data_IF_846910299395
#
_entry.id   IF_846910299395
#
_cell.length_a   1.000
_cell.length_b   1.000
_cell.length_c   1.000
_cell.angle_alpha   90.00
_cell.angle_beta   90.00
_cell.angle_gamma   90.00
#
_symmetry.space_group_name_H-M   'P 1'
#
loop_
_entity.id
_entity.type
_entity.pdbx_description
1 polymer ?
#
# COMPACT_ATOMS: atom_id res chain seq x y z
N UNK A 1 -5.23 -11.60 42.86
CA UNK A 1 -4.65 -10.45 42.41
C UNK A 1 -3.45 -10.69 42.49
N UNK A 2 -2.53 -11.52 42.65
CA UNK A 2 -1.23 -11.75 42.27
C UNK A 2 -0.42 -12.40 40.61
N UNK A 3 -1.45 -12.79 40.26
CA UNK A 3 -1.36 -13.17 38.53
C UNK A 3 -1.66 -12.02 37.84
N UNK A 4 -2.03 -11.09 38.41
CA UNK A 4 -2.55 -9.83 37.17
C UNK A 4 -0.87 -9.02 37.48
N UNK A 5 -0.84 -8.72 38.49
CA UNK A 5 1.02 -8.23 38.74
C UNK A 5 1.86 -8.78 38.28
N UNK A 6 2.06 -10.12 38.03
CA UNK A 6 3.00 -10.69 37.27
C UNK A 6 3.30 -10.51 35.95
N UNK A 7 2.09 -10.88 35.36
CA UNK A 7 1.78 -10.56 34.00
C UNK A 7 1.92 -9.08 33.36
N UNK A 8 1.83 -8.03 34.24
CA UNK A 8 2.13 -6.31 33.92
C UNK A 8 3.70 -6.20 34.17
N UNK A 9 4.20 -6.91 34.76
CA UNK A 9 5.46 -6.75 35.55
C UNK A 9 6.57 -7.55 33.97
N UNK A 10 6.17 -8.79 33.64
CA UNK A 10 6.33 -9.34 32.70
C UNK A 10 6.55 -8.57 31.20
N UNK A 11 5.46 -8.06 30.98
CA UNK A 11 5.42 -7.52 29.70
C UNK A 11 5.88 -6.08 29.63
N UNK A 12 6.40 -4.81 30.96
CA UNK A 12 6.85 -4.06 30.97
C UNK A 12 8.55 -4.64 31.06
N UNK A 13 9.27 -5.41 31.74
CA UNK A 13 10.45 -6.04 31.21
C UNK A 13 10.64 -6.16 29.89
N UNK A 14 9.98 -6.94 29.23
CA UNK A 14 9.94 -7.53 27.70
C UNK A 14 10.14 -6.31 27.30
N UNK A 15 9.43 -4.82 27.08
CA UNK A 15 9.34 -3.84 26.35
C UNK A 15 10.58 -3.35 26.25
N UNK A 16 10.77 -3.08 28.07
CA UNK A 16 12.23 -2.74 28.34
C UNK A 16 13.43 -3.01 27.70
N UNK A 17 13.74 -4.75 27.80
CA UNK A 17 14.47 -5.33 27.18
C UNK A 17 14.45 -5.48 25.54
N UNK A 18 13.10 -5.07 25.21
CA UNK A 18 13.15 -4.63 23.81
C UNK A 18 13.85 -3.17 23.41
N UNK A 19 13.82 -2.50 24.11
CA UNK A 19 14.14 -1.12 23.95
C UNK A 19 15.82 -0.99 24.02
N UNK A 20 16.49 -1.88 24.67
CA UNK A 20 17.95 -2.27 25.05
C UNK A 20 18.58 -3.09 23.76
N UNK A 21 18.08 -4.06 23.45
CA UNK A 21 18.48 -4.75 22.26
C UNK A 21 18.07 -4.13 21.06
N UNK A 22 17.89 -2.99 21.19
CA UNK A 22 17.79 -2.48 19.62
C UNK A 22 19.35 -1.34 19.05
N UNK A 23 20.34 -2.55 19.07
CA UNK A 23 21.55 -1.79 18.60
C UNK A 23 21.44 -1.15 16.97
N UNK A 24 21.37 0.37 17.05
CA UNK A 24 20.73 0.87 16.28
C UNK A 24 21.49 0.67 14.69
N UNK A 25 22.82 0.08 14.75
CA UNK A 25 24.01 -0.13 14.04
C UNK A 25 24.26 -1.80 14.18
N UNK A 26 24.03 -2.60 12.72
CA UNK A 26 24.68 -3.55 12.66
C UNK A 26 26.56 -3.78 12.79
N UNK A 27 26.79 -3.63 13.71
CA UNK A 27 28.01 -3.67 14.64
C UNK A 27 28.93 -5.01 14.10
N UNK A 28 28.83 -6.00 13.60
CA UNK A 28 28.97 -6.85 13.89
C UNK A 28 29.72 -6.87 11.95
N UNK A 29 28.62 -6.81 11.30
CA UNK A 29 28.71 -6.85 9.61
C UNK A 29 28.55 -5.59 8.76
N UNK A 30 28.46 -4.32 9.50
CA UNK A 30 28.07 -2.83 8.96
C UNK A 30 29.72 -2.56 8.04
N UNK A 31 28.81 -1.74 6.73
CA UNK A 31 29.58 -0.68 5.94
C UNK A 31 31.22 -0.16 6.13
N UNK A 32 31.03 -0.11 7.90
CA UNK A 32 32.26 0.90 7.55
C UNK A 32 32.91 0.17 9.54
N UNK A 33 34.09 0.74 9.52
CA UNK A 33 35.15 0.17 10.81
C UNK A 33 33.95 0.70 11.82
N UNK A 34 34.57 0.34 13.06
CA UNK A 34 33.12 1.43 14.24
C UNK A 34 34.00 2.93 14.45
N UNK A 35 35.00 3.14 14.24
CA UNK A 35 35.57 4.06 14.46
C UNK A 35 35.39 5.35 13.09
N UNK A 36 34.87 4.69 11.74
CA UNK A 36 35.08 4.75 10.61
C UNK A 36 33.16 5.53 10.16
N UNK A 37 32.05 5.26 10.99
CA UNK A 37 30.74 5.67 11.01
C UNK A 37 31.10 7.49 10.57
N UNK A 38 30.33 7.94 9.33
CA UNK A 38 30.33 9.00 8.85
C UNK A 38 28.77 9.76 10.09
N UNK A 39 29.18 11.31 9.81
CA UNK A 39 28.20 12.18 10.43
C UNK A 39 27.12 11.55 10.44
N UNK A 40 26.08 11.37 11.40
CA UNK A 40 24.41 11.16 11.45
C UNK A 40 24.21 12.36 11.54
N UNK A 41 23.17 12.37 10.16
CA UNK A 41 22.40 13.06 10.38
C UNK A 41 20.75 13.26 11.07
N UNK A 42 20.87 14.31 11.65
CA UNK A 42 19.56 13.99 12.74
C UNK A 42 18.54 14.62 12.13
N UNK A 43 17.47 13.13 12.61
CA UNK A 43 15.90 13.53 12.42
C UNK A 43 15.13 13.79 13.68
N UNK A 44 14.71 14.79 13.42
CA UNK A 44 13.57 15.25 14.71
C UNK A 44 12.31 14.44 14.96
N UNK A 45 11.97 13.51 16.29
CA UNK A 45 10.89 13.08 16.45
C UNK A 45 9.94 13.82 16.29
N UNK A 46 8.84 13.07 15.29
CA UNK A 46 7.48 13.94 15.14
C UNK A 46 6.76 13.55 16.46
N UNK A 47 5.51 14.24 17.11
CA UNK A 47 5.09 13.98 18.53
C UNK A 47 3.38 13.60 17.90
N UNK A 48 3.29 12.66 18.32
CA UNK A 48 1.67 12.42 18.63
C UNK A 48 0.66 13.34 18.78
N UNK A 49 0.15 14.21 18.00
CA UNK A 49 -0.91 15.20 18.05
C UNK A 49 -2.09 14.82 18.79
N UNK A 50 -2.57 13.48 17.92
CA UNK A 50 -4.71 13.15 18.04
C UNK A 50 -4.41 11.67 18.16
N UNK A 51 -4.87 10.99 18.27
CA UNK A 51 -5.68 9.68 17.81
C UNK A 51 -7.22 9.63 18.25
N UNK A 52 -7.42 9.90 17.07
CA UNK A 52 -9.05 10.29 16.54
C UNK A 52 -9.27 8.53 16.33
N UNK A 53 -10.34 7.81 16.77
CA UNK A 53 -10.85 6.46 16.51
C UNK A 53 -12.66 7.01 16.01
N UNK A 54 -12.53 6.60 14.64
CA UNK A 54 -13.79 6.62 13.73
C UNK A 54 -14.53 5.51 14.05
N UNK A 55 -16.13 6.18 14.72
CA UNK A 55 -16.82 4.98 14.31
C UNK A 55 -17.41 4.38 12.72
N UNK A 56 -16.76 4.86 11.60
CA UNK A 56 -16.97 4.89 10.75
C UNK A 56 -15.33 4.70 9.47
N UNK A 57 -15.84 3.91 8.85
CA UNK A 57 -14.49 3.31 7.68
C UNK A 57 -12.96 3.03 8.23
N UNK A 58 -12.37 3.74 9.46
CA UNK A 58 -11.08 3.45 9.86
C UNK A 58 -11.03 3.43 11.01
N UNK A 59 -10.75 2.25 12.08
CA UNK A 59 -11.02 2.37 13.64
C UNK A 59 -9.83 3.35 14.12
N UNK A 60 -8.60 3.76 13.36
CA UNK A 60 -8.23 4.80 14.36
C UNK A 60 -7.17 5.45 13.01
N UNK A 61 -7.09 6.84 12.74
CA UNK A 61 -6.49 7.99 12.87
C UNK A 61 -5.51 8.01 13.59
N UNK A 62 -4.12 8.69 13.12
CA UNK A 62 -3.37 8.93 14.18
C UNK A 62 -2.64 10.30 13.20
N UNK A 63 -2.39 11.14 13.96
CA UNK A 63 -1.32 12.46 13.80
C UNK A 63 -0.37 12.73 13.97
N UNK A 64 0.63 13.21 13.16
CA UNK A 64 1.75 13.00 13.34
C UNK A 64 2.42 14.65 13.12
N UNK A 65 3.34 15.31 13.94
CA UNK A 65 3.57 16.47 12.97
C UNK A 65 5.05 17.44 14.36
N UNK A 66 5.73 18.12 14.37
CA UNK A 66 6.18 19.00 14.79
C UNK A 66 5.34 19.77 15.52
N UNK A 67 5.54 20.00 17.70
CA UNK A 67 4.52 20.53 18.47
C UNK A 67 5.16 21.91 17.89
N UNK A 68 5.96 22.22 17.96
CA UNK A 68 6.37 23.61 17.35
C UNK A 68 6.27 24.20 16.43
N UNK A 69 5.74 23.50 15.69
CA UNK A 69 5.35 24.20 14.05
C UNK A 69 4.13 24.04 13.46
N UNK A 70 2.79 24.39 14.53
CA UNK A 70 1.19 24.33 14.24
C UNK A 70 0.91 24.24 12.81
N UNK A 71 1.47 25.14 11.90
CA UNK A 71 1.12 25.55 10.69
C UNK A 71 1.76 24.45 9.66
N UNK A 72 2.69 24.13 10.29
CA UNK A 72 3.79 22.76 9.03
C UNK A 72 2.23 21.86 8.94
N UNK A 73 2.65 21.34 7.75
CA UNK A 73 2.14 19.79 7.33
C UNK A 73 1.79 19.36 8.45
N UNK A 74 1.19 18.00 8.58
CA UNK A 74 0.60 16.50 9.53
C UNK A 74 1.14 15.94 8.45
N UNK A 75 1.30 14.30 9.25
CA UNK A 75 1.53 12.86 8.62
C UNK A 75 0.04 12.52 9.27
N UNK A 76 -0.98 12.18 8.66
CA UNK A 76 -2.01 11.35 8.87
C UNK A 76 -1.85 9.59 8.58
N UNK A 77 -1.86 8.85 9.57
CA UNK A 77 -1.47 7.54 9.98
C UNK A 77 -3.08 6.51 10.15
N UNK A 78 -3.83 6.22 9.04
CA UNK A 78 -5.12 5.65 9.19
C UNK A 78 -4.97 4.57 9.14
N UNK A 79 -5.84 3.42 10.04
CA UNK A 79 -5.04 1.93 9.98
C UNK A 79 -7.08 1.38 10.44
N UNK A 80 -7.05 0.27 9.64
CA UNK A 80 -8.17 -0.09 9.92
C UNK A 80 -7.99 -2.06 10.70
N UNK A 81 -8.36 -2.05 11.74
CA UNK A 81 -8.42 -3.27 12.54
C UNK A 81 -9.03 -4.45 11.95
N UNK A 82 -7.90 -5.19 11.91
CA UNK A 82 -8.01 -6.60 11.13
C UNK A 82 -7.36 -6.81 9.89
N UNK A 83 -6.62 -5.64 9.82
CA UNK A 83 -5.91 -5.30 8.40
C UNK A 83 -4.42 -5.18 8.58
N UNK A 84 -3.41 -5.45 7.70
CA UNK A 84 -2.44 -5.18 7.97
C UNK A 84 -1.87 -4.19 7.20
N UNK A 85 -2.51 -2.74 7.10
CA UNK A 85 -2.16 -1.88 5.85
C UNK A 85 -2.63 -0.48 6.53
N UNK A 86 -1.53 0.45 6.06
CA UNK A 86 -1.63 1.93 6.66
C UNK A 86 -1.84 2.63 5.62
N UNK A 87 -2.58 3.31 5.46
CA UNK A 87 -2.94 4.84 4.82
C UNK A 87 -2.46 6.00 5.08
N UNK A 88 -1.71 6.34 4.43
CA UNK A 88 -1.28 7.57 5.05
C UNK A 88 -1.18 8.97 4.00
N UNK A 89 -1.62 9.79 4.79
CA UNK A 89 -2.20 11.10 4.12
C UNK A 89 -1.23 12.52 4.43
N UNK A 90 -0.88 13.03 4.01
CA UNK A 90 -0.19 14.69 4.22
C UNK A 90 -1.52 15.74 4.34
N UNK A 91 -1.57 16.00 5.37
CA UNK A 91 -2.53 17.20 5.66
C UNK A 91 -1.64 19.20 5.86
N UNK A 92 -2.37 19.64 5.74
CA UNK A 92 -1.88 20.97 5.76
C UNK A 92 -2.39 21.70 7.36
N UNK A 93 -1.97 22.58 7.49
CA UNK A 93 -2.30 22.86 8.88
C UNK A 93 -4.12 23.44 9.36
N UNK A 94 -4.78 23.38 8.34
CA UNK A 94 -6.22 23.04 8.57
C UNK A 94 -6.68 22.28 7.98
N UNK A 95 -6.21 21.30 7.68
CA UNK A 95 -6.24 19.75 8.01
C UNK A 95 -7.17 19.23 6.41
N UNK A 96 -6.69 20.33 5.46
CA UNK A 96 -6.92 20.01 4.30
C UNK A 96 -6.09 18.93 3.71
N UNK A 97 -6.24 17.56 2.63
CA UNK A 97 -5.57 16.56 2.64
C UNK A 97 -5.00 17.10 1.13
N UNK A 98 -3.46 17.10 1.50
CA UNK A 98 -2.51 18.44 0.05
C UNK A 98 -1.75 16.54 -0.66
N UNK A 99 -1.82 15.63 0.08
CA UNK A 99 -1.48 14.31 -0.54
C UNK A 99 -1.93 13.06 0.18
N UNK A 100 -2.46 12.02 -0.73
CA UNK A 100 -2.82 10.64 -0.61
C UNK A 100 -4.41 10.15 -0.98
N UNK A 101 -4.46 9.67 -0.67
CA UNK A 101 -4.21 8.00 0.28
C UNK A 101 -3.23 7.83 -0.62
N UNK A 102 -1.72 7.19 0.48
CA UNK A 102 -0.81 6.91 -0.05
C UNK A 102 -0.74 5.08 0.68
N UNK A 103 -0.62 4.14 0.55
CA UNK A 103 -0.18 3.03 1.19
C UNK A 103 1.08 2.87 1.30
N UNK A 104 1.29 3.01 3.03
CA UNK A 104 2.73 2.77 3.72
C UNK A 104 3.10 1.98 3.80
N UNK A 105 2.44 0.88 4.29
CA UNK A 105 2.79 -0.61 3.81
C UNK A 105 1.53 -1.73 4.56
N UNK A 106 1.97 -2.85 4.18
CA UNK A 106 1.55 -4.10 3.98
C UNK A 106 2.00 -4.86 5.09
N UNK A 107 1.46 -5.45 6.67
CA UNK A 107 2.27 -5.93 7.21
C UNK A 107 3.06 -5.40 8.42
N UNK A 108 2.43 -4.51 9.36
CA UNK A 108 3.31 -4.47 10.01
C UNK A 108 2.67 -4.93 11.51
N UNK A 109 3.53 -5.03 12.43
CA UNK A 109 3.06 -5.36 13.63
C UNK A 109 3.16 -4.39 14.44
N UNK A 110 4.28 -3.76 14.10
CA UNK A 110 4.45 -1.83 14.82
C UNK A 110 5.35 -1.06 14.87
N UNK A 111 4.75 -0.01 14.36
CA UNK A 111 5.50 0.90 13.74
C UNK A 111 6.61 2.04 15.19
N UNK A 112 7.60 1.84 14.88
CA UNK A 112 8.63 2.51 15.95
C UNK A 112 8.71 4.24 16.36
N UNK A 113 8.54 4.70 14.81
CA UNK A 113 8.40 6.37 14.79
C UNK A 113 8.29 6.73 13.89
N UNK A 114 7.91 8.16 13.82
CA UNK A 114 7.35 9.31 12.92
C UNK A 114 9.05 10.10 13.03
N UNK A 115 9.39 10.64 12.17
CA UNK A 115 10.60 11.51 12.12
C UNK A 115 10.24 12.65 11.09
N UNK A 116 10.94 13.57 11.44
CA UNK A 116 10.75 15.00 10.15
C UNK A 116 12.17 15.40 9.78
N UNK A 117 12.51 15.97 8.65
CA UNK A 117 13.60 16.71 8.02
C UNK A 117 13.85 17.46 7.04
N UNK A 118 14.47 18.07 6.72
CA UNK A 118 14.86 18.87 5.43
C UNK A 118 15.60 17.69 4.53
N UNK A 119 14.67 16.54 3.67
CA UNK A 119 15.72 15.71 3.35
C UNK A 119 16.19 15.46 1.43
N UNK A 120 15.23 16.56 0.86
CA UNK A 120 14.99 16.29 -0.30
C UNK A 120 16.00 18.20 -1.18
N UNK A 121 16.25 18.89 0.54
CA UNK A 121 17.03 20.30 -0.22
C UNK A 121 15.89 21.06 -0.67
N UNK A 122 14.49 21.49 -0.49
CA UNK A 122 13.75 22.18 -0.74
C UNK A 122 13.39 23.12 0.25
N UNK A 123 13.93 22.86 1.05
CA UNK A 123 13.22 23.93 2.02
C UNK A 123 12.00 23.63 3.09
N UNK A 124 11.20 22.77 2.63
CA UNK A 124 10.23 22.08 3.28
C UNK A 124 10.66 20.83 3.84
N UNK A 125 9.39 20.54 4.89
CA UNK A 125 9.88 19.09 5.95
C UNK A 125 8.89 18.09 5.63
N UNK A 126 9.73 16.76 5.04
CA UNK A 126 9.95 15.99 4.83
C UNK A 126 9.21 15.12 6.29
N UNK A 127 9.23 13.50 5.90
CA UNK A 127 8.67 12.69 6.55
C UNK A 127 9.71 11.46 6.77
N UNK A 128 9.74 10.96 7.90
CA UNK A 128 10.33 9.70 7.57
C UNK A 128 9.27 8.52 8.55
N UNK A 129 9.24 7.49 8.03
CA UNK A 129 7.94 6.78 9.16
C UNK A 129 8.84 4.94 9.20
N UNK A 130 8.93 4.57 10.50
CA UNK A 130 9.77 3.57 10.79
C UNK A 130 8.85 2.58 11.12
N UNK A 131 9.04 1.15 10.31
CA UNK A 131 8.10 0.23 10.73
C UNK A 131 8.67 -0.95 10.80
N UNK A 132 8.17 -1.78 12.07
CA UNK A 132 8.79 -2.94 12.22
C UNK A 132 8.32 -4.15 11.55
N UNK A 133 9.09 -5.16 11.21
CA UNK A 133 8.23 -6.33 10.23
C UNK A 133 8.13 -7.15 11.24
N UNK A 134 8.63 -7.24 12.27
CA UNK A 134 8.14 -8.56 13.08
C UNK A 134 9.29 -9.76 12.56
N UNK A 135 8.98 -10.58 13.19
CA UNK A 135 9.44 -11.97 12.86
C UNK A 135 9.81 -13.21 13.73
N UNK A 136 10.99 -14.16 13.41
CA UNK A 136 12.04 -14.61 14.52
C UNK A 136 13.05 -14.68 14.00
N UNK A 137 14.35 -14.70 14.76
CA UNK A 137 15.61 -14.74 14.48
C UNK A 137 16.46 -13.16 13.81
N UNK A 138 16.72 -13.34 12.75
CA UNK A 138 17.50 -12.20 12.33
C UNK A 138 16.34 -11.34 11.79
N UNK A 139 15.85 -11.62 11.39
CA UNK A 139 14.80 -10.98 10.91
C UNK A 139 13.82 -9.92 11.86
N UNK A 140 13.73 -10.50 12.91
CA UNK A 140 12.95 -10.36 14.51
C UNK A 140 13.32 -8.77 14.33
N UNK A 141 14.84 -9.49 14.14
CA UNK A 141 15.67 -8.39 15.59
C UNK A 141 16.40 -7.02 14.37
N UNK A 142 16.15 -7.38 13.59
CA UNK A 142 16.78 -6.36 11.98
C UNK A 142 15.42 -5.71 10.86
N UNK A 143 14.55 -6.58 11.33
CA UNK A 143 13.62 -5.56 10.05
C UNK A 143 13.40 -4.96 10.11
N UNK A 144 13.79 -3.45 9.87
CA UNK A 144 13.07 -2.30 9.11
C UNK A 144 12.72 -1.65 7.75
N UNK A 145 11.34 -1.59 7.80
CA UNK A 145 10.78 -0.92 6.19
C UNK A 145 11.25 0.73 7.19
N UNK A 146 11.49 1.73 5.48
CA UNK A 146 10.95 2.66 5.83
C UNK A 146 10.56 3.33 4.98
N UNK A 147 9.36 4.67 5.44
CA UNK A 147 8.79 4.81 4.10
C UNK A 147 9.52 6.31 4.03
N UNK A 148 9.45 6.73 3.11
CA UNK A 148 9.83 8.19 2.86
C UNK A 148 8.97 9.20 2.31
N UNK A 149 8.47 10.08 3.08
CA UNK A 149 7.00 11.02 2.36
C UNK A 149 8.13 12.11 1.97
N UNK A 150 8.15 12.65 0.80
CA UNK A 150 9.20 13.53 0.61
C UNK A 150 8.17 14.58 0.05
N UNK A 151 8.76 16.20 0.20
CA UNK A 151 7.38 17.16 -0.58
C UNK A 151 8.17 17.17 -2.30
N UNK A 152 7.30 17.36 -2.79
CA UNK A 152 7.41 17.71 -4.06
C UNK A 152 6.37 18.58 -4.97
N UNK A 153 6.70 19.99 -5.08
CA UNK A 153 5.65 21.05 -6.06
C UNK A 153 4.56 21.19 -4.59
N UNK A 154 3.44 21.22 -4.77
CA UNK A 154 2.45 21.81 -3.35
C UNK A 154 2.17 20.63 -3.26
N UNK A 155 2.55 19.36 -3.08
CA UNK A 155 2.26 18.58 -2.38
C UNK A 155 3.28 17.45 -1.96
N UNK A 156 3.28 16.22 -1.73
CA UNK A 156 3.94 14.98 -1.31
C UNK A 156 4.46 13.60 -2.02
N UNK A 157 5.61 12.87 -2.30
CA UNK A 157 5.59 11.89 -2.95
C UNK A 157 5.82 10.62 -2.27
N UNK A 158 5.28 9.38 -1.63
CA UNK A 158 5.68 8.58 -0.68
C UNK A 158 6.80 7.37 -1.54
N UNK A 159 7.59 6.94 -0.99
CA UNK A 159 8.40 6.11 -1.02
C UNK A 159 8.72 4.83 -0.08
N UNK A 160 8.05 4.13 -0.07
CA UNK A 160 8.81 2.80 0.94
C UNK A 160 9.69 2.22 0.57
N UNK A 161 10.29 1.55 1.41
CA UNK A 161 11.64 0.81 0.62
C UNK A 161 11.93 -0.30 2.32
N UNK A 162 12.27 -1.35 1.84
CA UNK A 162 12.17 -2.65 2.40
C UNK A 162 13.44 -3.04 2.51
N UNK A 163 14.26 -2.72 4.02
CA UNK A 163 15.84 -3.20 4.19
C UNK A 163 15.84 -4.12 5.90
N UNK A 164 17.12 -4.37 6.02
CA UNK A 164 17.20 -5.12 6.80
C UNK A 164 18.12 -3.84 7.95
N UNK A 165 18.33 -3.45 8.83
CA UNK A 165 19.21 -2.75 9.72
C UNK A 165 18.80 -1.53 9.48
N UNK A 166 16.96 -0.56 10.31
CA UNK A 166 17.44 0.76 9.59
C UNK A 166 17.29 1.86 10.71
N UNK A 167 18.54 1.96 11.36
CA UNK A 167 18.19 3.09 12.55
C UNK A 167 18.44 4.03 11.82
N UNK A 168 18.56 5.40 13.02
CA UNK A 168 18.42 6.40 12.85
C UNK A 168 19.72 7.22 12.53
N UNK A 169 20.80 6.17 12.96
CA UNK A 169 22.65 6.60 12.33
C UNK A 169 22.57 6.04 10.95
N UNK A 170 21.53 5.55 10.38
CA UNK A 170 21.39 5.56 8.83
C UNK A 170 21.71 6.25 8.21
N UNK A 171 21.04 7.17 8.91
CA UNK A 171 20.92 8.75 8.16
C UNK A 171 21.94 9.33 8.19
N UNK A 172 22.66 9.78 7.52
CA UNK A 172 24.23 10.31 7.41
C UNK A 172 24.62 11.34 6.81
N UNK A 173 25.12 12.17 6.76
CA UNK A 173 26.26 13.49 5.81
C UNK A 173 27.20 12.55 5.36
N UNK A 174 27.33 11.78 4.43
CA UNK A 174 28.49 11.19 3.86
C UNK A 174 29.71 11.60 3.19
N UNK A 175 29.24 12.96 3.14
CA UNK A 175 29.88 14.00 2.25
C UNK A 175 30.49 15.28 3.11
N UNK A 176 30.01 15.28 4.48
CA UNK A 176 30.07 16.87 5.17
C UNK A 176 29.47 17.91 4.45
N UNK A 177 27.98 17.57 3.66
CA UNK A 177 27.87 18.67 3.14
C UNK A 177 26.53 18.86 3.27
N UNK A 178 26.56 18.73 4.55
CA UNK A 178 24.55 19.13 5.42
C UNK A 178 23.62 18.32 4.93
N UNK A 179 23.53 17.29 3.83
CA UNK A 179 22.64 16.99 3.30
C UNK A 179 22.53 15.74 3.58
N UNK A 180 21.59 15.24 4.23
CA UNK A 180 20.91 13.76 4.56
C UNK A 180 21.05 12.79 3.44
N UNK A 181 21.86 11.44 3.18
CA UNK A 181 21.49 10.62 2.85
C UNK A 181 21.37 9.30 3.82
N UNK A 182 20.84 8.15 2.76
CA UNK A 182 20.11 6.94 3.97
C UNK A 182 20.87 5.77 3.59
N UNK A 183 21.85 4.92 4.19
CA UNK A 183 22.15 3.56 4.00
C UNK A 183 21.06 2.85 4.12
N UNK A 184 20.80 1.98 3.12
CA UNK A 184 20.18 0.71 2.77
C UNK A 184 20.80 -0.27 2.74
N UNK A 185 20.52 -1.03 3.78
CA UNK A 185 21.13 -2.57 4.40
C UNK A 185 20.23 -3.87 3.63
N UNK A 186 20.81 -4.95 3.07
CA UNK A 186 19.83 -6.04 2.56
C UNK A 186 20.56 -7.80 2.94
N UNK A 187 20.38 -8.63 3.24
CA UNK A 187 20.41 -9.82 3.16
C UNK A 187 20.64 -10.69 1.87
N UNK A 188 21.26 -11.19 1.37
CA UNK A 188 21.50 -11.64 0.12
C UNK A 188 22.00 -12.81 0.43
N UNK A 189 21.50 -13.96 -0.18
CA UNK A 189 21.06 -15.46 -0.10
C UNK A 189 22.32 -15.64 -1.39
N UNK A 190 23.59 -16.05 -1.08
CA UNK A 190 24.28 -16.61 -2.59
C UNK A 190 24.22 -18.01 -3.06
N UNK A 191 22.61 -18.43 -2.68
CA UNK A 191 22.46 -20.03 -3.16
C UNK A 191 22.44 -19.60 -4.87
N UNK A 192 23.39 -20.88 -5.70
CA UNK A 192 23.49 -20.80 -6.80
C UNK A 192 24.88 -20.16 -7.21
N UNK A 193 25.14 -19.40 -6.39
CA UNK A 193 26.27 -18.64 -6.97
C UNK A 193 27.84 -19.33 -6.10
N UNK A 194 29.06 -19.63 -6.41
CA UNK A 194 29.92 -20.51 -6.16
C UNK A 194 31.16 -19.10 -6.23
N UNK A 195 31.32 -18.74 -4.59
CA UNK A 195 32.61 -18.08 -4.23
C UNK A 195 33.93 -18.12 -5.27
N UNK A 196 35.20 -18.05 -4.78
CA UNK A 196 36.38 -18.45 -5.34
C UNK A 196 36.64 -19.70 -4.66
N UNK A 197 36.42 -19.65 -3.24
CA UNK A 197 36.31 -21.35 -2.28
C UNK A 197 35.72 -22.25 -3.01
N UNK A 198 34.71 -21.78 -3.46
CA UNK A 198 33.82 -23.42 -4.86
C UNK A 198 32.54 -23.48 -3.24
N UNK A 199 32.32 -22.42 -2.41
CA UNK A 199 31.45 -22.72 -1.38
C UNK A 199 30.44 -21.64 -1.85
N UNK A 200 29.27 -21.70 -1.31
CA UNK A 200 27.96 -20.49 -1.69
C UNK A 200 27.76 -20.18 0.08
N UNK A 201 27.92 -18.99 -0.03
CA UNK A 201 27.71 -17.23 1.08
C UNK A 201 26.79 -16.65 1.17
N UNK A 202 26.41 -16.24 2.52
CA UNK A 202 25.20 -15.46 2.54
C UNK A 202 26.24 -13.75 2.46
N UNK A 203 25.70 -12.77 2.12
CA UNK A 203 26.28 -11.29 2.23
C UNK A 203 25.16 -10.39 3.17
N UNK A 204 25.72 -9.73 3.23
CA UNK A 204 25.13 -8.75 3.84
C UNK A 204 25.21 -7.25 2.57
N UNK A 205 24.55 -6.64 2.06
CA UNK A 205 24.62 -5.56 1.05
C UNK A 205 24.36 -4.86 1.22
N UNK A 206 24.80 -3.24 1.35
CA UNK A 206 24.47 -1.83 1.46
C UNK A 206 24.81 -0.87 0.55
N UNK A 207 23.54 -0.05 0.40
CA UNK A 207 23.71 1.03 -0.45
C UNK A 207 23.26 2.21 -0.13
N UNK A 208 23.67 3.29 -0.84
CA UNK A 208 23.52 4.42 -0.45
C UNK A 208 22.40 5.25 -1.43
N UNK A 209 21.17 5.81 -0.44
CA UNK A 209 20.20 6.38 -0.88
C UNK A 209 20.25 7.61 -0.96
N UNK A 210 20.08 8.37 -2.11
CA UNK A 210 19.76 9.65 -2.56
C UNK A 210 18.83 10.26 -2.24
N UNK A 211 17.97 11.53 -1.54
CA UNK A 211 16.86 12.40 -1.97
C UNK A 211 16.96 13.43 -3.09
N UNK A 212 16.27 13.47 -4.21
CA UNK A 212 16.22 14.31 -5.33
C UNK A 212 14.81 14.67 -5.54
N UNK A 213 14.26 16.13 -5.14
CA UNK A 213 12.81 16.50 -5.10
C UNK A 213 12.14 14.85 -4.49
N UNK A 214 10.88 15.27 -5.23
CA UNK A 214 10.01 13.90 -4.51
C UNK A 214 10.77 12.58 -4.58
N UNK A 215 11.69 12.30 -5.13
CA UNK A 215 12.48 10.87 -5.64
C UNK A 215 13.56 10.04 -4.29
N UNK A 216 13.07 9.38 -4.28
CA UNK A 216 14.78 8.61 -3.41
C UNK A 216 15.44 7.62 -4.79
N UNK A 217 16.74 7.99 -5.00
CA UNK A 217 17.41 6.92 -5.33
C UNK A 217 18.98 6.29 -5.18
N UNK A 218 18.99 5.38 -5.49
CA UNK A 218 20.04 4.75 -5.07
C UNK A 218 21.21 5.06 -5.95
N UNK A 219 22.17 6.13 -5.14
CA UNK A 219 23.33 6.68 -5.58
C UNK A 219 24.90 6.74 -5.47
N UNK A 220 24.71 4.99 -5.20
CA UNK A 220 26.18 4.39 -4.29
C UNK A 220 27.58 5.04 -4.95
N UNK A 221 27.79 5.70 -6.40
CA UNK A 221 29.00 6.36 -6.83
C UNK A 221 28.72 7.97 -5.66
N UNK A 222 28.53 8.51 -5.10
CA UNK A 222 28.90 9.58 -3.86
C UNK A 222 29.69 8.69 -2.97
N UNK A 223 29.97 7.47 -2.60
CA UNK A 223 31.21 7.44 -1.72
C UNK A 223 31.63 5.93 -1.90
N UNK A 224 33.34 6.12 -2.07
CA UNK A 224 33.82 4.89 -2.69
C UNK A 224 33.57 3.52 -1.73
N UNK A 225 32.78 3.35 -0.96
CA UNK A 225 32.15 2.83 0.24
C UNK A 225 30.66 1.83 -0.17
N UNK A 226 30.26 2.38 -1.09
CA UNK A 226 29.20 1.73 -1.79
C UNK A 226 28.86 0.68 -3.48
N UNK A 227 28.67 0.45 -3.53
CA UNK A 227 27.74 -0.57 -2.88
C UNK A 227 28.62 -1.54 -2.09
N UNK A 228 27.96 -1.78 -0.91
CA UNK A 228 29.16 -2.53 0.51
C UNK A 228 28.88 -3.81 0.18
N UNK A 229 29.25 -4.80 -0.48
CA UNK A 229 28.92 -6.20 -0.26
C UNK A 229 30.15 -6.95 1.10
N UNK A 230 29.74 -6.89 1.86
CA UNK A 230 30.16 -7.98 3.20
C UNK A 230 29.95 -9.54 3.18
N UNK A 231 30.61 -10.13 3.33
CA UNK A 231 30.54 -11.88 3.56
C UNK A 231 30.19 -11.92 4.99
N UNK A 232 28.86 -12.18 5.13
CA UNK A 232 28.13 -12.72 7.01
C UNK A 232 29.13 -14.39 6.75
N UNK A 233 29.57 -14.03 7.95
CA UNK A 233 29.83 -14.93 8.82
C UNK A 233 30.09 -14.51 10.34
N UNK A 234 30.21 -16.29 10.98
CA UNK A 234 29.89 -16.13 12.61
C UNK A 234 30.74 -14.87 13.26
N UNK A 235 31.76 -14.67 13.01
CA UNK A 235 32.57 -13.71 14.24
C UNK A 235 32.53 -12.02 13.16
N UNK A 236 32.39 -10.77 13.78
CA UNK A 236 32.78 -9.50 13.15
C UNK A 236 33.18 -9.42 12.17
N UNK A 237 32.82 -8.83 10.61
CA UNK A 237 33.47 -8.70 9.52
C UNK A 237 32.85 -7.96 9.15
N UNK A 238 33.83 -6.47 8.27
CA UNK A 238 33.76 -5.43 7.92
C UNK A 238 34.10 -5.14 6.61
N UNK A 239 34.89 -6.43 6.38
CA UNK A 239 35.41 -6.34 4.74
C UNK A 239 35.03 -6.67 3.63
N UNK A 240 35.17 -5.60 2.58
CA UNK A 240 34.32 -6.08 1.23
C UNK A 240 34.44 -7.45 1.24
N UNK A 241 33.71 -8.22 0.69
CA UNK A 241 33.78 -9.64 0.32
C UNK A 241 35.10 -9.40 -1.26
N UNK A 242 35.68 -10.71 -0.77
CA UNK A 242 36.70 -11.38 -1.96
C UNK A 242 36.39 -12.26 -2.67
N UNK A 243 35.10 -13.23 -2.00
CA UNK A 243 34.44 -14.28 -2.35
C UNK A 243 33.49 -14.33 -4.02
N UNK A 244 32.84 -13.02 -4.43
CA UNK A 244 32.56 -12.45 -5.76
C UNK A 244 33.45 -11.97 -6.05
N UNK A 245 33.36 -12.08 -7.34
CA UNK A 245 33.36 -10.98 -8.55
C UNK A 245 32.20 -10.02 -8.92
N UNK A 246 32.52 -9.31 -9.87
CA UNK A 246 31.17 -8.15 -10.34
C UNK A 246 29.90 -8.75 -11.02
N UNK A 247 30.42 -9.65 -11.96
CA UNK A 247 28.92 -10.54 -12.67
C UNK A 247 28.44 -11.22 -11.54
N UNK A 248 28.80 -12.25 -10.65
CA UNK A 248 28.47 -12.68 -9.89
C UNK A 248 27.74 -11.70 -8.82
N UNK A 249 27.97 -11.01 -8.28
CA UNK A 249 27.38 -9.45 -7.79
C UNK A 249 26.36 -9.25 -8.32
N UNK A 250 26.15 -8.72 -9.41
CA UNK A 250 24.91 -8.53 -10.75
C UNK A 250 24.10 -10.02 -10.83
N UNK A 251 24.69 -10.81 -10.81
CA UNK A 251 23.77 -12.12 -11.00
C UNK A 251 22.87 -12.05 -9.37
N UNK A 252 23.32 -12.06 -8.41
CA UNK A 252 22.54 -11.87 -7.32
C UNK A 252 21.74 -11.35 -6.78
N UNK A 253 22.14 -10.11 -7.21
CA UNK A 253 21.67 -8.83 -7.17
C UNK A 253 20.27 -8.84 -7.68
N UNK A 254 20.48 -9.09 -9.09
CA UNK A 254 18.45 -9.09 -10.09
C UNK A 254 17.79 -9.84 -9.55
N UNK A 255 17.92 -10.65 -8.71
CA UNK A 255 17.02 -11.09 -7.94
C UNK A 255 16.55 -9.65 -6.81
N UNK A 256 16.81 -8.91 -6.49
CA UNK A 256 17.01 -8.09 -5.97
C UNK A 256 16.78 -7.18 -5.79
N UNK A 257 16.67 -6.03 -6.96
CA UNK A 257 16.92 -4.98 -7.58
C UNK A 257 15.36 -4.32 -7.68
N UNK A 258 14.16 -4.99 -7.80
CA UNK A 258 13.04 -4.53 -7.67
C UNK A 258 12.79 -4.20 -6.44
N UNK A 259 13.17 -4.92 -5.24
CA UNK A 259 12.32 -4.51 -3.53
C UNK A 259 13.57 -3.26 -3.20
N UNK A 260 14.37 -2.53 -3.46
CA UNK A 260 14.92 -1.52 -2.69
C UNK A 260 13.70 -0.38 -2.40
N UNK A 261 13.15 -0.46 -3.46
CA UNK A 261 11.76 0.41 -3.45
C UNK A 261 10.55 -0.74 -3.76
N UNK A 262 10.01 -0.42 -2.45
CA UNK A 262 8.53 -1.30 -2.79
C UNK A 262 7.86 0.03 -3.51
N UNK A 263 7.04 -0.90 -4.74
CA UNK A 263 5.82 -0.21 -5.40
C UNK A 263 5.14 -0.12 -4.75
N UNK A 264 4.39 0.46 -3.78
CA UNK A 264 2.91 0.24 -2.99
C UNK A 264 2.00 -0.37 -4.44
N UNK A 265 1.45 -1.52 -4.58
CA UNK A 265 0.65 -1.94 -5.18
C UNK A 265 -0.38 -0.67 -4.49
N UNK A 266 -1.27 -0.35 -5.54
CA UNK A 266 -2.65 0.74 -5.27
C UNK A 266 -3.31 0.33 -4.82
N UNK A 267 -3.46 0.03 -3.04
CA UNK A 267 -3.81 -1.00 -2.57
C UNK A 267 -5.44 -0.49 -2.71
N UNK A 268 -6.56 -1.43 -2.50
CA UNK A 268 -7.74 -1.70 -2.41
C UNK A 268 -8.39 -0.39 -1.40
N UNK A 269 -9.35 0.64 -2.14
CA UNK A 269 -10.05 1.32 -1.03
C UNK A 269 -11.18 0.53 -0.74
N UNK A 270 -11.30 0.14 0.85
CA UNK A 270 -12.47 -0.29 0.98
C UNK A 270 -13.40 0.24 1.83
N UNK A 271 -14.47 0.96 1.84
CA UNK A 271 -15.45 1.87 2.68
C UNK A 271 -16.58 0.23 3.03
N UNK A 272 -16.52 0.35 4.30
CA UNK A 272 -17.50 -0.51 4.87
C UNK A 272 -18.92 0.57 5.89
N UNK A 273 -20.09 0.02 5.59
CA UNK A 273 -20.73 0.62 5.84
C UNK A 273 -22.41 -0.47 6.55
N UNK A 274 -22.36 -0.40 7.93
CA UNK A 274 -22.75 -1.04 8.83
C UNK A 274 -24.69 -0.63 7.87
N UNK A 275 -25.21 -1.53 7.37
CA UNK A 275 -26.83 -1.83 7.72
C UNK A 275 -27.92 -1.48 8.51
N UNK A 276 -28.93 -0.73 8.53
CA UNK A 276 -29.64 -1.31 10.15
C UNK A 276 -30.29 -2.47 9.58
N UNK A 277 -31.28 -3.40 10.35
CA UNK A 277 -31.52 -4.65 10.58
C UNK A 277 -32.60 -4.31 9.50
N UNK A 278 -33.17 -3.83 8.89
CA UNK A 278 -34.29 -3.23 7.30
C UNK A 278 -33.85 -3.48 6.32
N UNK A 279 -32.71 -3.03 6.02
CA UNK A 279 -31.90 -2.38 5.50
C UNK A 279 -30.89 -4.07 4.58
N UNK A 280 -31.09 -4.37 4.05
CA UNK A 280 -30.13 -5.69 3.63
C UNK A 280 -30.00 -6.50 5.06
N UNK A 281 -30.97 -6.68 5.73
CA UNK A 281 -31.04 -7.72 6.73
C UNK A 281 -29.68 -7.31 7.87
N UNK A 282 -29.55 -6.14 7.76
CA UNK A 282 -28.57 -5.42 8.89
C UNK A 282 -26.51 -6.25 8.41
N UNK A 283 -26.84 -6.20 7.01
CA UNK A 283 -25.47 -6.96 6.41
C UNK A 283 -24.96 -5.43 6.35
N UNK A 284 -23.10 -5.53 6.31
CA UNK A 284 -22.72 -4.40 6.07
C UNK A 284 -22.46 -4.47 4.52
N UNK A 285 -22.43 -3.13 4.39
CA UNK A 285 -22.24 -2.96 2.37
C UNK A 285 -21.03 -2.92 2.47
N UNK A 286 -20.17 -3.10 1.31
CA UNK A 286 -19.01 -3.18 1.70
C UNK A 286 -18.57 -2.47 0.00
N UNK A 287 -18.19 -1.68 -0.27
CA UNK A 287 -18.02 -0.84 -1.68
C UNK A 287 -16.15 -0.69 -1.80
N UNK A 288 -15.84 -1.25 -2.63
CA UNK A 288 -14.42 -1.25 -2.86
C UNK A 288 -13.77 -0.91 -4.31
N UNK A 289 -12.80 -0.18 -4.23
CA UNK A 289 -12.13 0.65 -5.34
C UNK A 289 -10.71 -0.09 -5.55
N UNK A 290 -10.09 -1.38 -6.54
CA UNK A 290 -8.93 -1.63 -6.89
C UNK A 290 -8.34 -0.96 -8.17
N UNK A 291 -7.22 0.16 -7.74
CA UNK A 291 -6.84 0.76 -9.39
C UNK A 291 -6.34 -0.57 -10.12
N UNK A 292 -6.02 -1.43 -9.89
CA UNK A 292 -5.12 -2.59 -10.63
C UNK A 292 -6.14 -2.78 -11.93
N UNK A 293 -7.37 -2.84 -11.23
CA UNK A 293 -8.60 -3.08 -12.41
C UNK A 293 -8.65 -2.00 -13.33
N UNK A 294 -8.39 -0.73 -13.10
CA UNK A 294 -8.91 -0.25 -14.11
C UNK A 294 -7.45 0.32 -15.06
N UNK A 295 -6.87 -0.45 -15.03
CA UNK A 295 -5.35 -1.10 -15.81
C UNK A 295 -5.46 -1.55 -16.99
N UNK A 296 -7.00 -1.95 -17.43
CA UNK A 296 -6.93 -3.42 -18.27
C UNK A 296 -8.32 -3.13 -18.84
N UNK A 297 -8.97 -3.89 -19.88
CA UNK A 297 -10.06 -3.40 -20.53
C UNK A 297 -11.25 -4.18 -18.83
N UNK A 298 -12.16 -3.49 -18.67
CA UNK A 298 -13.56 -4.19 -18.31
C UNK A 298 -14.22 -4.88 -18.70
N UNK A 299 -14.22 -6.26 -18.20
CA UNK A 299 -15.16 -7.29 -18.77
C UNK A 299 -16.00 -8.20 -17.62
N UNK A 300 -17.03 -7.58 -18.05
CA UNK A 300 -18.82 -8.15 -17.25
C UNK A 300 -17.99 -9.26 -16.72
N UNK A 301 -18.21 -9.90 -15.64
CA UNK A 301 -18.16 -11.14 -15.14
C UNK A 301 -19.15 -12.11 -15.60
N UNK A 302 -19.47 -12.54 -16.44
CA UNK A 302 -20.67 -13.25 -16.95
C UNK A 302 -19.96 -14.58 -17.65
N UNK A 303 -20.40 -16.03 -16.65
CA UNK A 303 -19.81 -17.25 -16.80
C UNK A 303 -20.84 -18.26 -17.14
N UNK A 304 -20.45 -19.39 -18.25
CA UNK A 304 -21.40 -20.39 -18.37
C UNK A 304 -20.01 -21.55 -17.96
N UNK A 305 -20.37 -22.03 -17.27
CA UNK A 305 -19.67 -23.95 -17.34
C UNK A 305 -19.82 -25.24 -18.30
N UNK A 306 -21.60 -24.48 -18.72
CA UNK A 306 -21.75 -25.83 -19.77
C UNK A 306 -21.43 -24.58 -21.39
N UNK A 307 -21.68 -25.63 -22.28
CA UNK A 307 -20.87 -25.53 -23.89
C UNK A 307 -22.44 -24.47 -24.25
N UNK A 308 -22.41 -23.42 -25.62
CA UNK A 308 -23.47 -23.05 -25.87
C UNK A 308 -24.33 -23.83 -26.60
N UNK A 309 -24.43 -25.04 -27.07
CA UNK A 309 -24.64 -26.21 -27.28
C UNK A 309 -25.83 -26.86 -26.47
N UNK A 310 -25.63 -26.63 -25.42
CA UNK A 310 -26.30 -27.37 -24.23
C UNK A 310 -27.64 -27.38 -23.96
N UNK A 311 -28.91 -28.56 -24.01
CA UNK A 311 -29.94 -27.97 -23.61
C UNK A 311 -30.41 -26.85 -22.68
N UNK A 312 -29.75 -27.27 -21.77
CA UNK A 312 -29.79 -26.75 -19.98
C UNK A 312 -29.87 -24.83 -20.68
N UNK A 313 -28.64 -24.58 -21.57
CA UNK A 313 -28.35 -23.15 -21.71
C UNK A 313 -29.20 -22.80 -23.08
N UNK A 314 -29.67 -23.66 -24.01
CA UNK A 314 -30.22 -23.26 -24.98
C UNK A 314 -31.81 -23.04 -24.52
N UNK A 315 -32.27 -23.65 -23.66
CA UNK A 315 -33.47 -23.52 -23.22
C UNK A 315 -33.80 -22.15 -22.48
N UNK A 316 -33.02 -21.70 -21.84
CA UNK A 316 -32.82 -20.44 -21.07
C UNK A 316 -32.37 -19.20 -21.60
N UNK A 317 -32.02 -19.42 -23.14
CA UNK A 317 -31.79 -18.23 -24.02
C UNK A 317 -30.42 -17.94 -23.98
N UNK A 318 -29.69 -18.68 -22.94
CA UNK A 318 -28.03 -18.33 -22.63
C UNK A 318 -26.88 -18.69 -23.75
N UNK A 319 -27.89 -19.49 -25.07
CA UNK A 319 -26.71 -19.58 -26.12
C UNK A 319 -26.73 -17.86 -26.77
N UNK A 320 -27.74 -17.22 -26.54
CA UNK A 320 -27.43 -15.72 -26.84
C UNK A 320 -26.76 -14.98 -26.44
N UNK A 321 -26.21 -15.16 -25.40
CA UNK A 321 -25.35 -14.04 -24.19
C UNK A 321 -25.79 -14.38 -22.78
N UNK A 322 -25.06 -14.05 -21.82
CA UNK A 322 -25.29 -14.03 -20.46
C UNK A 322 -25.12 -12.40 -19.79
N UNK A 323 -24.50 -12.29 -20.66
CA UNK A 323 -24.47 -10.43 -20.56
C UNK A 323 -26.26 -9.95 -21.03
N UNK A 324 -27.31 -9.25 -20.65
CA UNK A 324 -28.12 -8.68 -20.74
C UNK A 324 -28.24 -7.18 -20.45
N UNK A 325 -28.08 -5.92 -21.47
CA UNK A 325 -28.30 -4.95 -21.44
C UNK A 325 -29.24 -4.18 -21.15
N UNK A 326 -29.75 -4.17 -19.89
CA UNK A 326 -31.65 -3.69 -19.78
C UNK A 326 -32.04 -2.37 -20.22
N UNK A 327 -31.17 -1.54 -20.25
CA UNK A 327 -31.47 -0.11 -21.11
C UNK A 327 -31.21 -0.63 -22.57
N UNK A 328 -31.14 -1.41 -22.67
CA UNK A 328 -31.41 -0.81 -24.86
C UNK A 328 -32.45 -2.42 -24.83
N UNK A 329 -33.29 -2.65 -24.42
CA UNK A 329 -34.72 -3.36 -25.23
C UNK A 329 -34.11 -4.70 -24.54
N UNK A 330 -33.10 -4.82 -23.11
CA UNK A 330 -32.56 -6.44 -23.03
C UNK A 330 -31.97 -7.32 -24.15
N UNK A 331 -30.63 -6.41 -24.69
CA UNK A 331 -30.14 -6.77 -25.90
C UNK A 331 -29.15 -7.86 -25.40
N UNK A 332 -28.88 -9.03 -25.16
CA UNK A 332 -27.72 -10.09 -24.88
C UNK A 332 -27.09 -10.16 -25.72
N UNK A 333 -25.30 -10.07 -25.08
CA UNK A 333 -23.96 -10.29 -24.87
C UNK A 333 -23.58 -11.26 -25.10
N UNK A 334 -22.55 -12.10 -25.31
CA UNK A 334 -21.48 -12.77 -25.18
C UNK A 334 -21.05 -12.49 -24.32
N UNK A 335 -20.33 -11.04 -24.27
CA UNK A 335 -19.49 -10.38 -23.82
C UNK A 335 -19.51 -9.04 -23.88
N UNK A 336 -19.68 -8.38 -22.78
CA UNK A 336 -19.72 -6.67 -22.55
C UNK A 336 -18.65 -6.03 -21.94
N UNK A 337 -17.42 -5.30 -22.95
CA UNK A 337 -16.24 -5.23 -22.77
C UNK A 337 -16.65 -3.03 -22.95
N UNK A 338 -15.84 -2.91 -21.48
CA UNK A 338 -15.54 -1.33 -21.45
C UNK A 338 -13.96 -1.48 -22.02
N UNK A 339 -13.52 -0.65 -22.78
CA UNK A 339 -11.66 -0.46 -23.42
C UNK A 339 -11.41 0.63 -21.95
N UNK A 340 -10.17 0.03 -21.59
CA UNK A 340 -9.70 0.77 -20.89
C UNK A 340 -9.23 2.26 -20.93
N UNK A 341 -9.50 2.78 -21.93
CA UNK A 341 -9.13 3.92 -22.61
C UNK A 341 -10.33 4.82 -22.34
N UNK A 342 -11.44 4.11 -21.69
CA UNK A 342 -12.05 4.80 -21.78
C UNK A 342 -13.30 4.84 -19.95
N UNK A 343 -11.98 3.96 -19.49
CA UNK A 343 -12.33 3.46 -17.75
C UNK A 343 -11.48 4.71 -16.88
N UNK A 344 -11.80 4.83 -15.86
CA UNK A 344 -11.77 5.72 -15.17
C UNK A 344 -11.57 4.67 -13.79
N UNK A 345 -12.74 4.20 -13.07
CA UNK A 345 -12.79 3.63 -11.97
C UNK A 345 -13.30 1.80 -12.31
N UNK A 346 -13.38 1.41 -11.41
CA UNK A 346 -14.26 -0.58 -11.03
C UNK A 346 -14.35 -0.12 -9.45
N UNK A 347 -15.47 -0.15 -9.34
CA UNK A 347 -16.21 -0.37 -7.57
C UNK A 347 -16.72 -1.29 -7.59
N UNK A 348 -16.11 -2.31 -6.79
CA UNK A 348 -17.05 -3.60 -6.72
C UNK A 348 -17.69 -3.61 -5.18
N UNK A 349 -18.62 -3.77 -5.19
CA UNK A 349 -20.09 -3.68 -4.05
C UNK A 349 -20.74 -4.83 -4.01
N UNK A 350 -20.93 -5.65 -2.24
CA UNK A 350 -21.35 -6.51 -1.68
C UNK A 350 -21.84 -5.95 -0.93
N UNK A 351 -22.44 -7.38 0.20
CA UNK A 351 -23.15 -7.33 1.22
C UNK A 351 -22.65 -8.62 1.96
N UNK A 352 -22.35 -8.00 3.22
CA UNK A 352 -21.64 -9.02 4.33
C UNK A 352 -20.19 -9.63 3.66
N UNK A 353 -20.47 -11.36 4.00
CA UNK A 353 -18.81 -11.44 3.53
C UNK A 353 -18.96 -12.78 2.80
N UNK A 354 -20.36 -13.17 2.79
CA UNK A 354 -20.90 -14.43 1.77
C UNK A 354 -21.05 -13.47 0.63
N UNK A 355 -20.90 -13.82 -0.37
CA UNK A 355 -21.45 -13.16 -1.86
C UNK A 355 -22.47 -13.82 -2.29
N UNK A 356 -23.37 -13.50 -2.64
CA UNK A 356 -24.69 -14.08 -3.05
C UNK A 356 -24.57 -13.12 -4.00
N UNK A 357 -24.78 -11.74 -3.80
CA UNK A 357 -25.06 -11.16 -4.75
C UNK A 357 -24.12 -9.72 -4.65
N UNK A 358 -23.60 -9.48 -6.21
CA UNK A 358 -22.41 -8.19 -5.79
C UNK A 358 -22.75 -7.47 -7.43
N UNK A 359 -22.34 -6.36 -7.55
CA UNK A 359 -22.42 -5.12 -8.36
C UNK A 359 -21.10 -4.55 -8.34
N UNK A 360 -20.72 -4.33 -10.05
CA UNK A 360 -20.25 -3.29 -10.32
C UNK A 360 -20.08 -2.27 -11.20
N UNK A 361 -19.80 -1.17 -10.54
CA UNK A 361 -19.96 0.03 -10.61
C UNK A 361 -18.64 0.30 -11.58
N UNK A 362 -18.85 0.27 -12.50
CA UNK A 362 -17.69 0.60 -13.63
C UNK A 362 -17.72 2.07 -14.19
N UNK A 363 -17.32 3.21 -13.86
CA UNK A 363 -16.84 4.53 -14.43
C UNK A 363 -16.48 4.61 -15.50
N UNK A 364 -17.14 4.94 -16.69
CA UNK A 364 -16.45 5.59 -17.85
C UNK A 364 -16.88 6.88 -17.93
N UNK A 365 -15.67 7.30 -19.11
CA UNK A 365 -15.48 8.72 -19.78
C UNK A 365 -17.27 9.21 -19.83
N UNK A 366 -18.33 8.89 -20.53
CA UNK A 366 -19.23 8.90 -20.80
C UNK A 366 -20.63 8.38 -20.12
N UNK A 367 -20.48 7.45 -19.53
CA UNK A 367 -21.65 6.76 -18.78
C UNK A 367 -20.91 6.02 -17.32
N UNK A 368 -21.54 5.65 -16.47
CA UNK A 368 -21.57 4.44 -15.18
C UNK A 368 -21.77 3.34 -16.21
N UNK A 369 -21.36 1.99 -16.08
CA UNK A 369 -21.93 0.58 -16.26
C UNK A 369 -22.60 0.05 -15.08
N UNK A 370 -23.54 -0.23 -14.28
CA UNK A 370 -23.76 -0.82 -13.46
C UNK A 370 -24.05 -2.12 -14.12
N UNK A 371 -23.19 -3.01 -13.21
CA UNK A 371 -23.48 -4.68 -13.41
C UNK A 371 -24.04 -5.43 -12.34
N UNK A 372 -25.26 -5.69 -12.07
CA UNK A 372 -25.24 -6.59 -11.13
C UNK A 372 -25.28 -8.50 -11.44
N UNK A 373 -25.13 -9.20 -10.63
CA UNK A 373 -23.91 -10.02 -10.51
C UNK A 373 -25.32 -10.97 -9.81
N UNK A 374 -25.37 -12.45 -9.72
CA UNK A 374 -26.66 -13.05 -8.71
C UNK A 374 -25.55 -14.73 -9.07
N UNK A 375 -25.14 -15.02 -7.51
CA UNK A 375 -24.46 -16.19 -7.73
C UNK A 375 -25.05 -17.82 -7.31
N UNK A 376 -26.68 -17.14 -7.46
CA UNK A 376 -28.00 -17.88 -6.69
C UNK A 376 -27.96 -19.41 -7.38
N UNK A 377 -26.92 -19.58 -8.57
CA UNK A 377 -27.62 -20.94 -9.12
C UNK A 377 -25.99 -21.76 -8.96
N UNK A 378 -25.67 -21.62 -7.79
CA UNK A 378 -24.33 -22.28 -7.58
C UNK A 378 -23.27 -22.72 -8.49
N UNK A 379 -22.93 -21.49 -8.76
CA UNK A 379 -21.87 -21.07 -10.02
C UNK A 379 -22.01 -21.91 -10.90
N UNK A 380 -23.01 -22.83 -11.97
CA UNK A 380 -23.29 -23.28 -12.98
C UNK A 380 -23.05 -21.93 -13.93
N UNK A 381 -24.12 -20.98 -13.75
CA UNK A 381 -24.07 -20.03 -14.70
C UNK A 381 -23.93 -18.46 -13.57
N UNK A 382 -23.36 -17.28 -13.93
CA UNK A 382 -23.29 -16.07 -13.49
C UNK A 382 -24.06 -15.33 -15.00
N UNK A 383 -24.44 -15.56 -15.07
CA UNK A 383 -25.20 -14.03 -15.69
C UNK A 383 -24.95 -12.86 -14.79
N UNK A 384 -25.20 -11.70 -15.78
CA UNK A 384 -24.84 -10.24 -15.61
C UNK A 384 -26.05 -9.43 -15.82
N UNK A 385 -26.76 -8.63 -15.25
CA UNK A 385 -27.30 -7.37 -15.65
C UNK A 385 -26.83 -6.37 -15.70
N UNK A 386 -27.07 -5.53 -17.05
CA UNK A 386 -26.10 -4.56 -17.29
C UNK A 386 -26.78 -3.06 -17.76
N UNK A 387 -26.86 -1.77 -16.95
CA UNK A 387 -27.35 -0.57 -17.11
C UNK A 387 -26.53 0.42 -17.30
N UNK A 388 -26.62 0.98 -18.28
CA UNK A 388 -25.68 2.14 -19.21
C UNK A 388 -26.23 3.22 -18.70
N UNK A 389 -25.89 3.84 -17.25
CA UNK A 389 -26.36 5.05 -17.15
C UNK A 389 -25.54 6.02 -17.45
N UNK A 390 -26.15 7.44 -17.76
CA UNK A 390 -25.41 8.74 -18.29
C UNK A 390 -24.50 9.50 -17.04
N UNK A 391 -23.19 9.65 -17.33
CA UNK A 391 -22.07 10.37 -16.08
C UNK A 391 -21.74 11.78 -16.53
N UNK A 392 -21.46 12.42 -15.93
CA UNK A 392 -22.31 13.40 -15.65
C UNK A 392 -22.48 14.62 -16.80
N UNK A 393 -23.42 15.10 -16.82
CA UNK A 393 -23.48 16.45 -17.55
C UNK A 393 -23.97 17.20 -16.25
N UNK A 394 -24.01 18.55 -15.52
CA UNK A 394 -24.43 19.40 -14.62
C UNK A 394 -26.23 19.55 -15.33
N UNK A 395 -26.79 19.15 -14.32
CA UNK A 395 -28.76 19.32 -14.81
C UNK A 395 -29.08 18.15 -15.30
N UNK A 396 -28.78 17.10 -14.99
CA UNK A 396 -29.76 15.62 -14.69
C UNK A 396 -30.30 15.88 -13.71
N UNK A 397 -32.13 16.91 -13.88
CA UNK A 397 -32.87 17.18 -12.46
C UNK A 397 -33.58 15.79 -12.35
N UNK A 398 -33.60 15.13 -13.36
CA UNK A 398 -34.65 13.64 -13.08
C UNK A 398 -34.16 12.55 -12.98
N UNK A 399 -33.34 12.26 -11.81
CA UNK A 399 -32.99 10.89 -11.36
C UNK A 399 -33.89 9.48 -11.16
N UNK A 400 -35.60 9.65 -10.96
CA UNK A 400 -36.37 9.04 -11.20
C UNK A 400 -36.29 8.12 -12.57
N UNK A 401 -36.01 8.49 -13.33
CA UNK A 401 -36.58 7.89 -14.56
C UNK A 401 -35.02 7.08 -15.18
N UNK A 402 -33.89 6.83 -14.35
CA UNK A 402 -32.86 6.51 -14.56
C UNK A 402 -32.96 5.23 -13.62
N UNK A 403 -33.93 5.21 -12.39
CA UNK A 403 -33.75 4.53 -11.29
C UNK A 403 -34.79 3.47 -11.19
N UNK A 404 -36.04 3.45 -12.36
CA UNK A 404 -37.48 3.14 -12.02
C UNK A 404 -37.18 1.71 -12.16
N UNK A 405 -36.10 0.62 -12.40
CA UNK A 405 -36.32 -0.77 -12.65
C UNK A 405 -35.08 -1.50 -11.79
N UNK A 406 -34.36 -0.96 -10.65
CA UNK A 406 -33.70 -1.73 -9.96
C UNK A 406 -33.64 -0.70 -8.60
N UNK A 407 -34.04 -1.40 -7.58
CA UNK A 407 -34.04 -0.60 -6.40
C UNK A 407 -33.09 -0.58 -5.36
N UNK A 408 -32.25 -1.37 -5.81
CA UNK A 408 -30.82 -1.81 -5.20
C UNK A 408 -29.91 -0.41 -5.66
N UNK A 409 -29.89 -0.65 -6.74
CA UNK A 409 -29.25 0.41 -7.94
C UNK A 409 -29.77 1.95 -7.46
N UNK A 410 -30.63 2.27 -7.19
CA UNK A 410 -30.94 3.36 -6.79
C UNK A 410 -30.98 3.83 -5.31
N UNK A 411 -30.77 2.96 -4.14
CA UNK A 411 -29.87 3.03 -2.58
C UNK A 411 -28.63 2.82 -2.52
N UNK A 412 -27.94 2.23 -4.07
CA UNK A 412 -26.25 2.22 -3.67
C UNK A 412 -26.00 3.27 -4.65
N UNK A 413 -26.04 3.83 -5.28
CA UNK A 413 -25.82 4.55 -6.47
C UNK A 413 -25.37 5.79 -5.83
N UNK A 414 -26.23 6.57 -4.94
CA UNK A 414 -25.69 7.86 -4.23
C UNK A 414 -24.33 8.11 -2.86
N UNK A 415 -24.01 6.50 -2.74
CA UNK A 415 -23.38 6.24 -1.91
C UNK A 415 -21.90 6.10 -2.53
N UNK A 416 -22.20 5.20 -3.36
CA UNK A 416 -21.33 5.22 -4.51
C UNK A 416 -20.20 6.08 -5.24
N UNK A 417 -21.38 7.04 -5.72
CA UNK A 417 -21.04 8.31 -6.06
C UNK A 417 -20.19 9.27 -5.43
N UNK A 418 -20.56 9.79 -4.12
CA UNK A 418 -19.74 10.15 -3.11
C UNK A 418 -18.44 9.63 -2.49
N UNK A 419 -18.48 7.99 -3.02
CA UNK A 419 -17.41 7.28 -2.67
C UNK A 419 -16.08 7.62 -3.51
N UNK A 420 -16.46 7.47 -5.00
CA UNK A 420 -15.64 7.66 -6.19
C UNK A 420 -15.84 8.99 -6.39
N UNK A 421 -16.43 10.16 -5.83
CA UNK A 421 -16.01 11.77 -5.81
C UNK A 421 -15.15 11.90 -4.82
N UNK A 422 -15.02 11.38 -3.35
CA UNK A 422 -14.47 11.69 -2.19
C UNK A 422 -13.10 11.47 -2.55
N UNK A 423 -12.97 9.65 -3.19
CA UNK A 423 -11.49 8.94 -2.70
C UNK A 423 -10.94 8.62 -4.31
N UNK A 424 -11.70 8.67 -4.99
CA UNK A 424 -11.05 7.78 -6.49
C UNK A 424 -10.90 9.12 -7.72
N UNK A 425 -12.07 9.47 -7.53
CA UNK A 425 -11.76 11.04 -8.97
C UNK A 425 -10.55 12.30 -8.53
N UNK A 426 -10.04 12.51 -7.29
CA UNK A 426 -9.56 13.05 -6.67
C UNK A 426 -7.34 12.56 -7.04
N UNK A 427 -8.29 10.83 -7.60
CA UNK A 427 -6.57 10.36 -7.55
C UNK A 427 -6.48 9.76 -9.18
N UNK A 428 -7.36 10.32 -9.82
CA UNK A 428 -7.05 9.96 -11.30
C UNK A 428 -6.59 11.23 -12.03
N UNK A 429 -5.28 10.82 -12.29
CA UNK A 429 -4.98 11.74 -13.71
C UNK A 429 -4.64 11.35 -15.04
#
# INVERSE_FOLDING_TARGET
MKTRLVIITLVVLMSSLCQAAWEPYNKNHGPFAPDDWPEVFELKPCDSLDIRCSRRYFKQKQYYGIKDRPNAPRLCLAQRTGWQWSWLYVEDSQGNVISGPHVAYAEVWSRLGVYSAELNGDGREDFVIRYLLGGCGTIFTFSCNVVFVLSDGDGYTVTPTTGLWSGLDYFVDIKGDGRCRFIHTRFINGRGVKGRDGKSHNYWVYNLLEFKGGKVVVNNKLSPHFPRWIWYTFKPNHQPTTQLNEDQKLLLWKQYENPIFYKPQAAPIELRIPCDANTFGGETLIIRYDPIQSKRDYKAPAFSSLPDTDPYVTVRGHDKGLARVVTDNNRRLKEYVVPKEKLRAVVDVFFGENIVEDYHFVFADDKIVVIYRSNLNAGIFSACDIYELPWPRPGIENKDDILAKDYLAKTLLPSILLFYEEHIAPNID
#
